data_IF_866692377379
#
_entry.id   IF_866692377379
#
_cell.length_a   1.000
_cell.length_b   1.000
_cell.length_c   1.000
_cell.angle_alpha   90.00
_cell.angle_beta   90.00
_cell.angle_gamma   90.00
#
_symmetry.space_group_name_H-M   'P 1'
#
loop_
_entity.id
_entity.type
_entity.pdbx_description
1 polymer ?
#
# COMPACT_ATOMS: atom_id res chain seq x y z
N UNK A 1 8.62 29.08 -6.41
CA UNK A 1 8.66 28.30 -7.55
C UNK A 1 9.80 27.36 -8.14
N UNK A 2 10.88 27.21 -7.39
CA UNK A 2 11.60 26.29 -7.75
C UNK A 2 12.17 24.48 -7.14
N UNK A 3 10.90 24.38 -6.68
CA UNK A 3 10.78 23.14 -5.51
C UNK A 3 10.66 21.71 -6.74
N UNK A 4 10.31 22.04 -7.83
CA UNK A 4 9.99 20.79 -8.61
C UNK A 4 11.07 20.62 -9.94
N UNK A 5 12.04 21.40 -10.02
CA UNK A 5 12.96 21.24 -11.38
C UNK A 5 13.64 19.99 -11.07
N UNK A 6 13.70 19.57 -9.36
CA UNK A 6 15.11 18.83 -9.33
C UNK A 6 15.10 17.30 -10.03
N UNK A 7 13.96 16.92 -10.46
CA UNK A 7 13.56 15.43 -10.92
C UNK A 7 12.98 15.63 -12.08
N UNK A 8 13.07 16.55 -13.06
CA UNK A 8 12.64 16.52 -14.16
C UNK A 8 13.99 16.61 -15.32
N UNK A 9 13.53 15.18 -16.16
CA UNK A 9 14.37 15.17 -17.13
C UNK A 9 14.04 14.95 -18.82
N UNK A 10 15.09 15.57 -19.38
CA UNK A 10 14.74 15.29 -20.74
C UNK A 10 14.35 14.48 -21.32
N UNK A 11 14.68 13.14 -21.08
CA UNK A 11 14.25 11.80 -21.17
C UNK A 11 12.64 11.41 -20.77
N UNK A 12 12.17 11.87 -19.76
CA UNK A 12 10.70 11.94 -19.48
C UNK A 12 10.17 12.61 -21.04
N UNK A 13 10.22 13.61 -21.63
CA UNK A 13 10.19 14.53 -22.53
C UNK A 13 10.13 13.38 -23.70
N UNK A 14 11.17 12.36 -24.14
CA UNK A 14 11.25 12.06 -25.40
C UNK A 14 10.62 10.30 -24.76
N UNK A 15 10.68 10.33 -24.04
CA UNK A 15 9.72 8.89 -23.34
C UNK A 15 8.20 9.24 -23.72
N UNK A 16 7.64 10.14 -23.81
CA UNK A 16 6.30 10.32 -23.93
C UNK A 16 5.63 9.91 -25.39
N UNK A 17 7.49 10.08 -26.28
CA UNK A 17 6.88 10.11 -27.72
C UNK A 17 6.63 8.52 -28.08
N UNK A 18 6.57 7.84 -26.67
CA UNK A 18 6.65 5.92 -27.12
C UNK A 18 5.22 5.52 -26.67
N UNK A 19 3.82 6.73 -26.12
CA UNK A 19 3.12 6.36 -25.74
C UNK A 19 2.40 5.00 -26.14
N UNK A 20 1.93 5.08 -26.89
CA UNK A 20 1.23 3.56 -27.72
C UNK A 20 2.02 2.50 -27.45
N UNK A 21 3.71 2.39 -27.82
CA UNK A 21 3.75 1.58 -27.25
C UNK A 21 4.38 1.45 -25.92
N UNK A 22 4.39 2.27 -24.91
CA UNK A 22 4.81 1.58 -23.55
C UNK A 22 3.01 0.96 -23.25
N UNK A 23 1.97 1.84 -23.34
CA UNK A 23 0.59 1.40 -23.21
C UNK A 23 0.46 -0.05 -23.98
N UNK A 24 0.59 -0.56 -24.87
CA UNK A 24 0.32 -1.87 -25.44
C UNK A 24 1.24 -2.81 -24.31
N UNK A 25 2.70 -2.49 -24.59
CA UNK A 25 3.59 -3.58 -23.41
C UNK A 25 2.56 -3.61 -22.22
N UNK A 26 2.34 -2.48 -21.84
CA UNK A 26 1.72 -2.85 -19.94
C UNK A 26 0.17 -3.42 -20.27
N UNK A 27 -0.38 -3.31 -21.65
CA UNK A 27 -1.70 -4.15 -21.43
C UNK A 27 -1.08 -5.75 -22.29
N UNK A 28 -1.03 -5.96 -22.68
CA UNK A 28 0.32 -7.15 -22.57
C UNK A 28 0.69 -7.89 -21.72
N UNK A 29 1.46 -7.07 -20.83
CA UNK A 29 2.46 -7.27 -19.22
C UNK A 29 0.68 -7.79 -18.22
N UNK A 30 0.15 -7.10 -18.39
CA UNK A 30 -1.31 -7.57 -17.19
C UNK A 30 -2.35 -8.63 -17.90
N UNK A 31 -2.47 -8.79 -19.17
CA UNK A 31 -2.88 -9.94 -19.88
C UNK A 31 -2.50 -11.11 -19.46
N UNK A 32 -0.89 -10.91 -19.42
CA UNK A 32 0.00 -12.53 -19.01
C UNK A 32 -0.31 -12.67 -17.92
N UNK A 33 -0.29 -11.74 -17.05
CA UNK A 33 0.15 -12.06 -15.62
C UNK A 33 -0.66 -11.72 -14.36
N UNK A 34 -2.07 -11.22 -14.49
CA UNK A 34 -3.13 -11.37 -13.80
C UNK A 34 -3.95 -12.50 -13.78
N UNK A 35 -3.97 -12.62 -12.04
CA UNK A 35 -4.56 -14.64 -11.72
C UNK A 35 -5.38 -13.70 -10.99
N UNK A 36 -6.33 -15.10 -10.27
CA UNK A 36 -7.53 -15.00 -9.69
C UNK A 36 -6.52 -14.46 -8.07
N UNK A 37 -5.83 -15.43 -7.95
CA UNK A 37 -4.76 -15.59 -6.92
C UNK A 37 -4.07 -14.15 -6.60
N UNK A 38 -3.59 -13.48 -7.75
CA UNK A 38 -2.37 -12.50 -7.85
C UNK A 38 -3.18 -11.21 -9.20
N UNK A 39 -4.01 -10.70 -8.93
CA UNK A 39 -4.73 -9.92 -9.88
C UNK A 39 -3.71 -8.33 -9.70
N UNK A 40 -4.16 -8.29 -11.27
CA UNK A 40 -3.14 -6.55 -10.96
C UNK A 40 -4.64 -5.71 -11.54
N UNK A 41 -4.64 -4.56 -10.63
CA UNK A 41 -5.53 -3.52 -11.08
C UNK A 41 -4.83 -2.15 -11.60
N UNK A 42 -5.73 -1.69 -12.77
CA UNK A 42 -5.58 -0.69 -13.22
C UNK A 42 -6.64 0.34 -12.86
N UNK A 43 -6.13 1.32 -11.65
CA UNK A 43 -6.24 2.32 -11.38
C UNK A 43 -6.39 3.45 -12.00
N UNK A 44 -7.16 4.80 -12.11
CA UNK A 44 -7.42 5.80 -12.59
C UNK A 44 -6.33 6.67 -11.96
N UNK A 45 -5.71 8.00 -12.49
CA UNK A 45 -4.10 8.53 -11.79
C UNK A 45 -4.49 10.07 -11.45
N UNK A 46 -5.42 10.60 -12.40
CA UNK A 46 -5.27 11.63 -12.71
C UNK A 46 -5.74 12.58 -11.26
N UNK A 47 -6.71 11.58 -10.29
CA UNK A 47 -6.70 12.86 -9.50
C UNK A 47 -6.32 11.67 -7.81
N UNK A 48 -4.95 12.40 -7.16
CA UNK A 48 -4.65 12.17 -6.43
C UNK A 48 -5.14 11.34 -5.03
N UNK A 49 -6.47 12.05 -4.76
CA UNK A 49 -6.71 11.82 -3.35
C UNK A 49 -7.71 10.39 -3.57
N UNK A 50 -8.39 10.62 -4.89
CA UNK A 50 -9.41 9.66 -5.44
C UNK A 50 -8.32 8.30 -5.70
N UNK A 51 -7.40 8.15 -6.22
CA UNK A 51 -6.81 6.92 -6.86
C UNK A 51 -5.94 6.39 -5.16
N UNK A 52 -5.60 7.34 -4.02
CA UNK A 52 -4.94 6.71 -2.51
C UNK A 52 -6.23 6.07 -1.98
N UNK A 53 -7.47 6.17 -2.14
CA UNK A 53 -8.36 5.88 -1.25
C UNK A 53 -8.50 4.17 -2.33
N UNK A 54 -9.04 4.18 -3.27
CA UNK A 54 -9.11 3.36 -4.19
C UNK A 54 -8.00 2.07 -3.88
N UNK A 55 -6.60 2.66 -3.96
CA UNK A 55 -5.63 1.48 -3.62
C UNK A 55 -5.83 1.61 -2.03
N UNK A 56 -6.00 2.14 -1.34
CA UNK A 56 -6.49 1.52 0.20
C UNK A 56 -7.60 0.40 0.40
N UNK A 57 -8.33 1.00 -0.14
CA UNK A 57 -10.13 0.21 -0.39
C UNK A 57 -9.64 -0.93 -0.86
N UNK A 58 -8.53 -1.34 -1.89
CA UNK A 58 -8.08 -2.80 -2.45
C UNK A 58 -7.51 -3.74 -1.11
N UNK A 59 -6.34 -2.99 -0.76
CA UNK A 59 -5.74 -3.53 -0.01
C UNK A 59 -6.60 -4.38 1.62
N UNK A 60 -7.23 -3.02 1.83
CA UNK A 60 -8.10 -3.72 3.11
C UNK A 60 -9.22 -4.35 2.80
N UNK A 61 -9.66 -4.65 1.38
CA UNK A 61 -10.38 -5.95 1.52
C UNK A 61 -10.17 -7.28 1.28
N UNK A 62 -7.93 -6.66 0.79
CA UNK A 62 -7.50 -8.44 0.52
C UNK A 62 -7.53 -8.80 1.99
N UNK A 63 -6.61 -7.69 2.87
CA UNK A 63 -6.30 -7.93 4.16
C UNK A 63 -7.72 -8.69 5.08
N UNK A 64 -8.99 -8.37 4.99
CA UNK A 64 -10.07 -8.13 5.91
C UNK A 64 -10.51 -9.74 5.93
N UNK A 65 -10.21 -10.27 4.06
CA UNK A 65 -10.33 -11.83 4.07
C UNK A 65 -9.23 -12.69 4.53
N UNK A 66 -8.06 -12.46 5.25
CA UNK A 66 -7.78 -13.20 6.13
C UNK A 66 -8.13 -13.77 7.44
N UNK A 67 -9.17 -12.51 7.64
CA UNK A 67 -9.41 -13.06 9.38
C UNK A 67 -8.23 -12.25 10.31
N UNK A 68 -7.94 -11.81 9.94
CA UNK A 68 -6.72 -10.86 10.66
C UNK A 68 -7.47 -10.21 12.76
N UNK A 69 -6.91 -11.00 13.42
CA UNK A 69 -7.62 -10.66 15.08
C UNK A 69 -6.22 -10.29 15.39
N UNK A 70 -6.46 -9.67 16.56
CA UNK A 70 -5.37 -9.41 17.32
C UNK A 70 -4.99 -10.44 18.48
N UNK A 71 -4.36 -11.08 18.53
CA UNK A 71 -3.84 -12.07 19.60
C UNK A 71 -4.56 -11.95 21.09
N UNK A 72 -5.21 -12.98 21.84
CA UNK A 72 -6.13 -12.35 22.93
C UNK A 72 -5.24 -12.98 23.76
N UNK A 73 -5.31 -11.94 24.69
CA UNK A 73 -4.15 -12.34 26.07
C UNK A 73 -4.85 -12.80 26.95
N UNK A 74 -4.57 -14.05 27.69
CA UNK A 74 -5.32 -14.78 28.97
C UNK A 74 -5.03 -13.90 29.68
N UNK A 75 -5.94 -13.99 30.71
CA UNK A 75 -6.30 -13.42 32.31
C UNK A 75 -5.15 -13.16 33.18
N UNK A 76 -3.97 -14.33 32.79
CA UNK A 76 -2.78 -14.41 33.98
C UNK A 76 -1.66 -13.59 33.39
N UNK A 77 -1.77 -13.54 32.03
CA UNK A 77 -0.71 -12.51 31.01
C UNK A 77 -1.44 -10.87 31.54
N UNK A 78 -2.73 -10.67 31.65
CA UNK A 78 -3.05 -9.22 31.71
C UNK A 78 -2.25 -9.31 33.33
N UNK A 79 -2.81 -9.63 34.19
CA UNK A 79 -2.42 -9.61 35.19
C UNK A 79 -1.01 -9.19 35.39
N UNK A 80 0.03 -10.37 34.80
CA UNK A 80 1.38 -10.04 35.13
C UNK A 80 1.63 -8.67 34.28
N UNK A 81 1.15 -8.16 32.94
CA UNK A 81 1.55 -7.17 32.69
C UNK A 81 1.17 -5.63 33.74
N UNK A 82 0.22 -6.31 34.71
CA UNK A 82 -0.37 -5.08 35.34
C UNK A 82 0.41 -5.00 36.63
N UNK A 83 1.15 -6.18 36.80
CA UNK A 83 2.40 -6.50 38.10
C UNK A 83 3.45 -5.38 37.43
N UNK A 84 4.21 -5.95 36.68
CA UNK A 84 4.86 -5.13 35.74
C UNK A 84 5.13 -3.77 35.60
N UNK A 85 4.09 -3.38 35.15
CA UNK A 85 3.38 -1.30 34.80
C UNK A 85 3.55 -1.38 36.37
N UNK A 86 3.32 -1.90 37.64
CA UNK A 86 3.07 -1.25 38.71
C UNK A 86 4.52 -1.28 39.59
N UNK A 87 5.53 -1.73 38.76
CA UNK A 87 7.37 -2.34 39.45
C UNK A 87 7.52 -1.07 38.30
N UNK A 88 7.73 -0.62 37.17
CA UNK A 88 8.14 0.64 36.75
C UNK A 88 7.74 1.81 36.98
N UNK A 89 6.35 1.82 37.53
CA UNK A 89 6.02 3.00 38.07
C UNK A 89 6.20 3.87 39.68
N UNK A 90 6.93 2.20 40.04
CA UNK A 90 7.34 2.67 41.35
C UNK A 90 9.25 2.71 40.99
N UNK A 91 9.55 3.07 40.15
CA UNK A 91 11.07 3.19 39.91
C UNK A 91 11.55 4.50 39.98
N UNK A 92 10.85 5.45 40.64
CA UNK A 92 11.23 6.56 40.74
C UNK A 92 11.42 7.16 42.51
#
# INVERSE_FOLDING_TARGET
>A
MFKKNRKFEIDDVRERGFWDKCMSAYEEAINEASRPWAPWYAIPVDNKPFMRVAVAEIIVKILTKLGLEYPHVGFEVKTKFSEMWRMLENED
#
